data_IF_555184018645
#
_entry.id   IF_555184018645
#
_cell.length_a   1.000
_cell.length_b   1.000
_cell.length_c   1.000
_cell.angle_alpha   90.00
_cell.angle_beta   90.00
_cell.angle_gamma   90.00
#
_symmetry.space_group_name_H-M   'P 1'
#
loop_
_entity.id
_entity.type
_entity.pdbx_description
1 polymer ?
#
# COMPACT_ATOMS: atom_id res chain seq x y z
N UNK A 1 9.46 21.95 -5.48
CA UNK A 1 9.84 20.75 -5.57
C UNK A 1 10.72 20.17 -6.92
N UNK A 2 11.61 19.77 -7.13
CA UNK A 2 12.40 19.58 -8.54
C UNK A 2 13.20 18.03 -8.54
N UNK A 3 13.57 17.66 -10.08
CA UNK A 3 14.64 16.83 -9.91
C UNK A 3 15.44 17.59 -10.55
N UNK A 4 16.89 17.59 -10.01
CA UNK A 4 18.31 17.94 -10.15
C UNK A 4 18.77 17.27 -11.06
N UNK A 5 19.36 16.89 -12.39
CA UNK A 5 20.66 15.79 -12.64
C UNK A 5 22.27 16.64 -12.43
N UNK A 6 22.66 15.98 -11.76
CA UNK A 6 24.01 16.61 -11.20
C UNK A 6 25.23 16.46 -13.04
N UNK A 7 25.81 18.06 -13.05
CA UNK A 7 26.39 18.32 -14.04
C UNK A 7 27.79 16.99 -14.22
N UNK A 8 27.93 16.60 -15.47
CA UNK A 8 28.57 15.61 -16.09
C UNK A 8 30.22 15.09 -15.88
N UNK A 9 30.82 16.61 -15.31
CA UNK A 9 32.34 16.62 -15.88
C UNK A 9 33.14 15.28 -14.60
N UNK A 10 32.35 15.08 -13.83
CA UNK A 10 33.64 14.98 -12.55
C UNK A 10 32.65 13.22 -12.05
N UNK A 11 31.74 13.12 -12.25
CA UNK A 11 30.16 12.53 -11.72
C UNK A 11 30.28 10.62 -12.84
N UNK A 12 30.36 10.76 -14.27
CA UNK A 12 30.49 9.73 -14.83
C UNK A 12 30.93 8.48 -14.96
N UNK A 13 32.07 8.43 -14.39
CA UNK A 13 33.22 7.33 -14.09
C UNK A 13 32.58 6.65 -12.65
N UNK A 14 32.28 7.57 -11.80
CA UNK A 14 31.70 6.87 -10.97
C UNK A 14 30.35 6.24 -10.92
N UNK A 15 29.35 6.64 -11.49
CA UNK A 15 28.24 6.08 -11.96
C UNK A 15 27.59 5.22 -12.81
N UNK A 16 28.69 4.99 -14.19
CA UNK A 16 29.11 4.10 -14.60
C UNK A 16 29.93 2.85 -13.72
N UNK A 17 29.76 2.52 -12.79
CA UNK A 17 30.33 1.44 -11.70
C UNK A 17 29.51 1.38 -11.28
N UNK A 18 28.44 1.83 -11.09
CA UNK A 18 27.60 1.46 -9.69
C UNK A 18 25.99 0.79 -10.70
N UNK A 19 26.39 1.85 -11.99
CA UNK A 19 24.84 0.86 -12.96
C UNK A 19 25.51 0.05 -13.53
N UNK A 20 24.59 -1.30 -13.07
CA UNK A 20 24.49 -2.16 -13.95
C UNK A 20 24.40 -2.25 -15.57
N UNK A 21 24.68 -2.79 -16.28
CA UNK A 21 24.00 -2.74 -17.73
C UNK A 21 22.87 -3.60 -17.44
N UNK A 22 22.25 -4.35 -16.83
CA UNK A 22 21.31 -4.73 -16.54
C UNK A 22 20.17 -4.93 -15.61
N UNK A 23 19.30 -4.80 -15.09
CA UNK A 23 18.62 -5.13 -14.10
C UNK A 23 17.61 -6.48 -14.44
N UNK A 24 17.08 -7.02 -13.45
CA UNK A 24 16.81 -8.57 -13.42
C UNK A 24 15.24 -8.57 -12.39
N UNK A 25 14.21 -8.56 -12.91
CA UNK A 25 12.94 -8.96 -12.33
C UNK A 25 12.22 -10.81 -12.30
N UNK A 26 12.24 -11.09 -10.91
CA UNK A 26 11.54 -12.11 -11.23
C UNK A 26 10.03 -12.11 -11.14
N UNK A 27 9.25 -12.71 -11.83
CA UNK A 27 7.84 -12.64 -11.69
C UNK A 27 7.34 -14.17 -12.19
N UNK A 28 6.03 -14.52 -11.84
CA UNK A 28 5.47 -15.21 -11.46
C UNK A 28 3.80 -15.27 -11.69
N UNK A 29 2.70 -16.19 -11.54
CA UNK A 29 1.22 -15.86 -11.62
C UNK A 29 1.18 -14.70 -10.55
N UNK A 30 1.67 -15.44 -9.15
CA UNK A 30 1.37 -14.63 -7.78
C UNK A 30 2.23 -13.71 -7.81
N UNK A 31 2.55 -12.87 -9.02
CA UNK A 31 3.31 -11.57 -8.71
C UNK A 31 2.52 -10.26 -8.61
N UNK A 32 2.85 -9.50 -7.71
CA UNK A 32 2.07 -8.51 -7.48
C UNK A 32 2.12 -7.35 -8.66
N UNK A 33 2.44 -7.43 -9.69
CA UNK A 33 2.70 -6.52 -10.99
C UNK A 33 1.79 -7.12 -12.06
N UNK A 34 1.45 -6.34 -13.34
CA UNK A 34 0.33 -6.68 -14.38
C UNK A 34 1.23 -6.56 -15.23
N UNK A 35 1.51 -7.76 -15.99
CA UNK A 35 1.84 -7.75 -17.22
C UNK A 35 0.89 -7.28 -18.29
N UNK A 36 1.30 -5.73 -18.79
CA UNK A 36 0.20 -5.26 -19.55
C UNK A 36 -0.07 -5.73 -21.12
N UNK A 37 -0.83 -6.74 -21.06
CA UNK A 37 -0.92 -7.24 -22.86
C UNK A 37 -1.23 -5.90 -23.64
N UNK A 38 -1.78 -5.20 -23.21
CA UNK A 38 -2.39 -4.05 -24.45
C UNK A 38 -1.65 -2.63 -23.87
N UNK A 39 -0.62 -2.30 -24.70
CA UNK A 39 0.13 -0.78 -24.31
C UNK A 39 1.40 -1.39 -24.55
N UNK A 40 2.25 0.02 -24.06
CA UNK A 40 3.37 0.53 -24.30
C UNK A 40 4.45 -0.63 -22.97
N UNK A 41 3.65 -0.93 -22.16
CA UNK A 41 4.47 -1.14 -20.83
C UNK A 41 4.47 -2.59 -20.95
N UNK A 42 5.51 -3.61 -20.15
CA UNK A 42 6.14 -5.00 -19.96
C UNK A 42 5.20 -4.81 -18.37
N UNK A 43 5.83 -4.17 -17.69
CA UNK A 43 5.27 -3.92 -16.14
C UNK A 43 4.59 -2.68 -15.53
N UNK A 44 3.43 -3.16 -14.76
CA UNK A 44 3.19 -2.22 -14.25
C UNK A 44 3.26 -2.40 -12.75
N UNK A 45 2.99 -1.65 -11.70
CA UNK A 45 2.98 -1.65 -10.48
C UNK A 45 0.99 -1.49 -10.37
N UNK A 46 0.39 -2.09 -8.76
CA UNK A 46 -0.58 -1.94 -8.51
C UNK A 46 -1.32 -0.80 -8.57
N UNK A 47 -0.59 0.25 -7.93
CA UNK A 47 -0.42 1.48 -7.32
C UNK A 47 -0.69 3.01 -8.16
N UNK A 48 -0.71 3.58 -8.50
CA UNK A 48 -0.50 4.84 -9.18
C UNK A 48 0.73 5.19 -8.79
N UNK A 49 1.72 5.82 -9.26
CA UNK A 49 2.56 6.26 -8.99
C UNK A 49 2.60 7.95 -8.62
N UNK A 50 2.64 8.38 -7.49
CA UNK A 50 2.84 9.59 -7.40
C UNK A 50 4.13 9.95 -6.81
N UNK A 51 5.06 11.17 -7.42
CA UNK A 51 6.54 11.16 -6.64
C UNK A 51 6.31 11.90 -5.36
N UNK A 52 5.52 12.89 -5.36
CA UNK A 52 5.20 13.38 -4.47
C UNK A 52 4.61 12.51 -3.22
N UNK A 53 3.60 11.59 -2.93
CA UNK A 53 3.01 11.06 -1.90
C UNK A 53 3.93 9.79 -1.99
N UNK A 54 4.73 8.95 -2.80
CA UNK A 54 4.86 7.80 -2.48
C UNK A 54 6.52 7.74 -2.36
N UNK A 55 7.53 8.83 -2.72
CA UNK A 55 8.84 9.13 -2.31
C UNK A 55 9.15 9.17 -1.11
N UNK A 56 8.61 8.93 0.00
CA UNK A 56 9.33 8.84 1.52
C UNK A 56 9.80 7.54 2.13
N UNK A 57 9.99 7.43 3.75
CA UNK A 57 10.40 6.51 4.02
C UNK A 57 9.09 5.68 4.38
N UNK A 58 8.22 6.05 4.79
CA UNK A 58 6.72 5.12 5.31
C UNK A 58 6.79 4.73 3.71
N UNK A 59 6.28 4.90 2.64
CA UNK A 59 5.89 4.05 1.76
C UNK A 59 7.15 3.06 1.63
N UNK A 60 8.15 3.70 1.34
CA UNK A 60 9.18 2.64 1.00
C UNK A 60 9.48 1.42 1.51
N UNK A 61 9.31 1.80 2.86
CA UNK A 61 9.35 0.63 4.15
C UNK A 61 8.85 -0.72 4.15
N UNK A 62 7.32 0.15 3.98
CA UNK A 62 6.20 -1.18 3.39
C UNK A 62 6.06 -1.86 2.06
N UNK A 63 6.62 -0.68 1.18
CA UNK A 63 7.35 -1.79 0.07
C UNK A 63 7.96 -2.70 0.33
N UNK A 64 8.80 -2.26 1.18
CA UNK A 64 10.00 -3.84 1.28
C UNK A 64 9.45 -5.16 2.19
N UNK A 65 8.50 -4.47 3.06
CA UNK A 65 8.05 -5.53 4.09
C UNK A 65 6.63 -6.43 2.98
N UNK A 66 7.16 -7.52 2.38
CA UNK A 66 6.02 -8.60 1.57
C UNK A 66 4.24 -8.45 2.25
N UNK A 67 4.23 -8.36 3.36
CA UNK A 67 2.85 -8.56 3.78
C UNK A 67 2.18 -6.98 3.76
N UNK A 68 2.99 -6.62 3.71
CA UNK A 68 1.92 -4.70 3.92
C UNK A 68 1.76 -4.12 2.24
N UNK A 69 1.97 -4.87 1.15
CA UNK A 69 1.73 -4.31 -0.12
C UNK A 69 0.91 -3.98 -0.92
N UNK A 70 -0.90 -4.47 -0.14
CA UNK A 70 -1.68 -4.87 -0.42
C UNK A 70 -2.64 -3.23 -0.32
N UNK A 71 -2.92 -2.87 0.77
CA UNK A 71 -3.40 -1.48 1.00
C UNK A 71 -2.98 -0.89 1.97
N UNK A 72 -2.76 0.50 1.35
CA UNK A 72 -3.02 0.93 -0.39
C UNK A 72 -1.64 0.12 -1.32
N UNK A 73 -2.35 -0.48 -2.00
CA UNK A 73 -1.72 -0.97 -3.03
C UNK A 73 -0.31 -0.16 -3.70
N UNK A 74 1.00 -0.92 -3.26
CA UNK A 74 2.13 -0.54 -3.66
C UNK A 74 2.25 -0.06 -5.47
N UNK A 75 2.72 1.35 -5.31
CA UNK A 75 3.45 1.96 -6.66
C UNK A 75 4.84 1.70 -7.24
N UNK A 76 5.68 0.66 -6.44
CA UNK A 76 7.03 0.07 -7.10
C UNK A 76 7.03 -1.33 -7.20
N UNK A 77 7.46 -1.28 -8.13
CA UNK A 77 8.25 -2.91 -8.70
C UNK A 77 9.43 -3.04 -8.36
N UNK A 78 10.11 -4.38 -7.80
CA UNK A 78 10.96 -4.70 -7.05
C UNK A 78 12.21 -5.29 -8.75
N UNK A 79 13.39 -5.17 -8.42
CA UNK A 79 14.04 -5.38 -9.47
C UNK A 79 15.87 -5.57 -8.86
N UNK A 80 16.32 -6.89 -9.33
CA UNK A 80 17.86 -7.28 -8.68
C UNK A 80 19.02 -6.86 -9.77
N UNK A 81 20.44 -5.77 -9.20
CA UNK A 81 21.09 -5.63 -9.56
C UNK A 81 21.59 -6.96 -10.69
N UNK A 82 21.81 -8.13 -10.22
CA UNK A 82 22.50 -9.51 -10.96
C UNK A 82 21.64 -10.15 -10.92
N UNK A 83 21.82 -11.19 -11.41
CA UNK A 83 21.06 -12.51 -12.04
C UNK A 83 21.04 -13.45 -10.77
N UNK A 84 22.37 -13.64 -10.48
CA UNK A 84 22.88 -14.33 -9.20
C UNK A 84 21.82 -14.20 -7.83
N UNK A 85 21.32 -12.83 -7.98
CA UNK A 85 20.48 -12.49 -7.01
C UNK A 85 18.85 -12.98 -7.38
N UNK A 86 18.48 -12.40 -8.56
CA UNK A 86 16.99 -12.71 -8.89
C UNK A 86 16.89 -14.82 -9.04
N UNK A 87 18.12 -15.02 -9.19
CA UNK A 87 18.01 -16.49 -9.72
C UNK A 87 18.10 -17.60 -8.16
N UNK A 88 18.49 -16.46 -6.43
CA UNK A 88 18.03 -17.15 -5.71
C UNK A 88 16.58 -16.63 -5.21
N UNK A 89 16.19 -15.60 -5.93
CA UNK A 89 14.51 -15.40 -5.28
C UNK A 89 14.06 -16.16 -6.24
N UNK A 90 13.92 -16.79 -7.67
CA UNK A 90 13.51 -17.41 -8.55
C UNK A 90 13.09 -18.49 -8.05
N UNK A 91 13.92 -19.40 -7.36
CA UNK A 91 14.53 -20.15 -6.75
C UNK A 91 13.59 -20.49 -5.36
N UNK A 92 13.76 -19.48 -4.42
CA UNK A 92 12.30 -19.22 -3.46
C UNK A 92 11.16 -19.36 -3.57
N UNK A 93 10.82 -18.50 -4.80
CA UNK A 93 9.44 -18.66 -5.29
C UNK A 93 8.68 -19.61 -5.75
N UNK A 94 9.79 -20.80 -6.21
CA UNK A 94 9.14 -22.16 -6.66
C UNK A 94 9.14 -23.22 -5.71
N UNK A 95 10.51 -23.18 -5.30
CA UNK A 95 10.73 -24.68 -4.32
C UNK A 95 10.36 -24.24 -2.54
N UNK A 96 10.62 -22.94 -1.96
CA UNK A 96 10.79 -22.86 -0.62
C UNK A 96 9.55 -21.50 -0.07
N UNK A 97 8.57 -20.82 -0.89
CA UNK A 97 7.81 -19.95 -0.59
C UNK A 97 7.12 -20.51 0.17
N UNK A 98 6.16 -20.02 1.04
CA UNK A 98 4.79 -20.69 1.92
C UNK A 98 3.93 -20.92 0.68
N UNK A 99 2.96 -22.17 0.68
CA UNK A 99 2.10 -22.52 0.17
C UNK A 99 1.37 -21.55 -0.69
N UNK A 100 1.12 -20.41 -0.02
CA UNK A 100 -0.01 -19.30 -0.89
C UNK A 100 0.91 -18.52 -2.29
N UNK A 101 2.40 -18.63 -1.63
CA UNK A 101 3.21 -17.76 -2.10
C UNK A 101 4.32 -18.52 -3.49
N UNK A 102 3.55 -19.92 -3.19
CA UNK A 102 4.66 -21.49 -4.26
C UNK A 102 4.26 -20.79 -5.37
N UNK A 103 4.73 -20.31 -6.94
CA UNK A 103 4.62 -20.52 -7.78
C UNK A 103 5.17 -21.68 -8.40
N UNK A 104 4.02 -22.16 -9.84
CA UNK A 104 5.08 -23.26 -10.76
C UNK A 104 5.32 -22.53 -11.67
N UNK A 105 5.08 -20.99 -12.69
CA UNK A 105 5.84 -20.69 -13.39
C UNK A 105 6.33 -19.60 -12.60
N UNK A 106 7.48 -19.85 -12.58
CA UNK A 106 8.73 -18.26 -12.29
C UNK A 106 9.48 -17.88 -13.40
N UNK A 107 9.50 -16.68 -13.70
CA UNK A 107 10.24 -16.09 -14.96
C UNK A 107 11.10 -15.17 -14.33
N UNK A 108 12.70 -14.86 -14.92
CA UNK A 108 13.38 -13.52 -14.90
C UNK A 108 13.42 -12.81 -16.24
N UNK A 109 12.92 -11.57 -15.89
CA UNK A 109 13.42 -10.85 -16.98
C UNK A 109 14.51 -9.69 -16.55
N UNK A 110 15.12 -9.43 -18.10
CA UNK A 110 16.21 -8.66 -18.48
C UNK A 110 15.86 -7.51 -18.33
N UNK A 111 16.45 -6.36 -17.79
CA UNK A 111 15.58 -4.91 -18.12
C UNK A 111 17.06 -4.13 -18.90
N UNK A 112 17.15 -3.48 -19.71
CA UNK A 112 18.03 -2.56 -20.36
C UNK A 112 18.33 -1.33 -19.30
N UNK A 113 19.20 -1.06 -18.68
CA UNK A 113 19.14 0.16 -17.88
C UNK A 113 20.02 1.53 -19.02
N UNK A 114 20.68 1.26 -19.77
CA UNK A 114 21.01 2.70 -21.16
C UNK A 114 19.85 3.19 -21.11
N UNK A 115 20.21 4.45 -21.02
CA UNK A 115 19.70 5.71 -20.89
C UNK A 115 19.46 6.37 -19.51
N UNK A 116 19.59 5.55 -18.38
CA UNK A 116 19.28 5.93 -17.58
C UNK A 116 20.31 6.97 -16.87
N UNK A 117 19.95 8.25 -16.17
CA UNK A 117 21.16 8.62 -15.36
C UNK A 117 20.50 9.29 -14.16
N UNK A 118 21.61 9.29 -13.18
CA UNK A 118 21.48 10.09 -11.88
C UNK A 118 20.96 11.29 -11.61
N UNK A 119 19.75 11.17 -10.87
CA UNK A 119 19.31 12.32 -10.59
C UNK A 119 19.18 12.64 -8.58
N UNK A 120 18.49 13.73 -8.57
CA UNK A 120 18.49 14.22 -7.10
C UNK A 120 16.84 14.51 -6.38
N UNK A 121 15.80 14.26 -6.30
CA UNK A 121 14.77 14.99 -5.86
C UNK A 121 14.70 15.29 -4.19
N UNK A 122 14.41 16.63 -4.49
CA UNK A 122 14.11 17.78 -3.29
C UNK A 122 12.82 18.11 -3.12
N UNK A 123 12.22 17.26 -2.10
CA UNK A 123 10.54 17.06 -1.56
C UNK A 123 10.52 18.81 -1.21
N UNK A 124 9.36 19.48 -1.45
CA UNK A 124 9.13 20.70 -1.09
C UNK A 124 9.36 21.14 0.95
N UNK A 125 8.60 20.03 1.37
CA UNK A 125 8.84 20.10 3.17
C UNK A 125 9.39 19.09 3.56
N UNK A 126 10.53 18.89 3.19
CA UNK A 126 11.96 18.18 3.62
C UNK A 126 13.69 18.62 3.27
N UNK A 127 14.16 18.57 4.24
CA UNK A 127 15.96 19.19 3.63
C UNK A 127 16.37 17.63 2.90
N UNK A 128 15.73 16.61 2.81
CA UNK A 128 16.62 15.28 2.46
C UNK A 128 16.51 15.50 1.51
N UNK A 129 17.40 14.79 0.31
CA UNK A 129 17.96 14.49 -1.19
C UNK A 129 18.00 13.37 -1.49
N UNK A 130 16.87 12.90 -2.13
CA UNK A 130 16.58 11.94 -2.21
C UNK A 130 17.11 10.97 -4.03
N UNK A 131 17.98 10.16 -3.52
CA UNK A 131 18.61 9.77 -4.79
C UNK A 131 17.59 8.83 -5.77
N UNK A 132 18.00 9.30 -6.67
CA UNK A 132 17.14 8.79 -8.18
C UNK A 132 17.48 8.64 -8.94
N UNK A 133 17.05 7.40 -10.06
CA UNK A 133 17.61 7.22 -11.84
C UNK A 133 16.43 7.26 -12.29
N UNK A 134 16.49 8.22 -13.32
CA UNK A 134 15.75 8.70 -14.41
C UNK A 134 15.94 8.44 -15.64
N UNK A 135 14.95 7.34 -16.44
CA UNK A 135 15.38 7.09 -18.21
C UNK A 135 15.37 8.07 -18.77
N UNK A 136 16.20 9.08 -19.43
CA UNK A 136 16.30 10.23 -20.41
C UNK A 136 16.65 10.05 -21.60
N UNK A 137 16.16 8.42 -21.69
CA UNK A 137 16.26 8.16 -23.50
C UNK A 137 15.37 9.02 -23.92
N UNK A 138 14.19 9.57 -24.09
CA UNK A 138 13.03 10.76 -24.64
C UNK A 138 12.83 11.87 -23.88
N UNK A 139 14.58 12.41 -23.33
CA UNK A 139 14.94 13.58 -22.71
C UNK A 139 16.00 14.30 -23.46
N UNK A 140 15.61 15.65 -23.60
CA UNK A 140 17.13 16.16 -24.43
C UNK A 140 18.41 15.96 -23.72
N UNK A 141 19.03 16.14 -23.87
CA UNK A 141 20.83 15.28 -23.36
C UNK A 141 20.88 17.00 -22.35
N UNK A 142 20.51 18.04 -22.92
CA UNK A 142 20.73 19.76 -22.14
C UNK A 142 19.83 19.60 -21.25
N UNK A 143 19.13 18.79 -20.66
CA UNK A 143 18.29 18.81 -19.16
C UNK A 143 18.95 18.45 -18.34
N UNK A 144 19.27 19.71 -17.18
CA UNK A 144 19.75 20.12 -16.62
C UNK A 144 18.97 19.77 -14.77
N UNK A 145 17.18 20.28 -15.29
CA UNK A 145 16.72 19.85 -14.26
C UNK A 145 15.37 19.75 -14.85
N UNK A 146 14.06 19.03 -13.59
CA UNK A 146 13.01 18.65 -14.65
C UNK A 146 12.08 19.12 -13.49
N UNK A 147 10.85 19.78 -13.51
CA UNK A 147 9.85 19.99 -12.58
C UNK A 147 8.77 18.48 -12.59
N UNK A 148 8.29 18.24 -11.13
CA UNK A 148 7.36 17.02 -10.88
C UNK A 148 6.76 17.22 -12.17
N UNK A 149 5.49 18.38 -12.57
CA UNK A 149 4.47 18.19 -13.21
C UNK A 149 5.14 18.10 -14.75
N UNK A 150 6.18 18.43 -15.34
CA UNK A 150 6.70 17.63 -16.40
C UNK A 150 7.08 16.64 -16.29
N UNK A 151 7.68 15.56 -15.35
CA UNK A 151 8.51 14.36 -15.31
C UNK A 151 6.99 13.61 -15.28
N UNK A 152 5.59 14.05 -14.61
CA UNK A 152 4.12 13.41 -14.22
C UNK A 152 3.43 13.18 -16.05
N UNK A 153 3.96 14.27 -16.72
CA UNK A 153 3.63 14.11 -18.44
C UNK A 153 4.87 13.27 -19.18
N UNK A 154 5.61 13.27 -19.20
CA UNK A 154 6.50 12.27 -20.24
C UNK A 154 6.38 11.20 -19.46
N UNK A 155 6.55 9.54 -20.41
CA UNK A 155 6.38 8.52 -20.12
C UNK A 155 7.92 8.37 -19.81
N UNK A 156 8.17 8.65 -18.75
CA UNK A 156 9.77 7.92 -18.19
C UNK A 156 9.63 7.46 -17.09
N UNK A 157 10.64 6.23 -16.46
CA UNK A 157 10.40 5.39 -15.92
C UNK A 157 11.73 5.80 -14.93
N UNK A 158 10.94 6.39 -13.74
CA UNK A 158 12.06 6.60 -12.20
C UNK A 158 12.22 5.46 -12.00
N UNK A 159 13.64 5.33 -11.49
CA UNK A 159 14.11 4.23 -10.19
C UNK A 159 14.87 4.28 -9.01
N UNK A 160 14.74 3.88 -8.41
CA UNK A 160 15.35 3.69 -7.04
C UNK A 160 16.06 2.78 -5.91
N UNK A 161 17.33 3.02 -5.91
CA UNK A 161 18.11 2.08 -5.25
C UNK A 161 18.26 2.29 -4.09
N UNK A 162 17.57 0.67 -3.50
CA UNK A 162 17.56 0.39 -1.99
C UNK A 162 19.17 0.92 -1.51
N UNK A 163 20.00 0.42 -1.70
CA UNK A 163 21.24 0.97 -0.89
C UNK A 163 21.28 2.20 -1.03
N UNK A 164 20.89 2.86 -1.91
CA UNK A 164 21.23 4.37 -1.89
C UNK A 164 20.22 5.26 -1.04
N UNK A 165 18.89 4.59 -1.02
CA UNK A 165 18.07 5.09 -0.63
C UNK A 165 17.77 4.84 0.99
N UNK A 166 18.52 3.47 1.70
CA UNK A 166 18.95 3.18 2.75
C UNK A 166 19.85 4.20 3.84
N UNK A 167 20.69 5.34 3.37
CA UNK A 167 21.43 6.26 4.25
C UNK A 167 20.62 6.91 4.17
N UNK A 168 19.28 7.17 3.23
CA UNK A 168 18.83 8.94 3.32
C UNK A 168 17.55 8.14 4.59
N UNK A 169 17.19 7.00 4.37
CA UNK A 169 15.73 7.22 5.23
C UNK A 169 16.02 5.62 6.53
N UNK A 170 16.94 5.36 6.53
CA UNK A 170 17.72 4.56 7.74
C UNK A 170 17.09 3.30 7.60
N UNK A 171 17.40 2.61 6.32
CA UNK A 171 16.16 1.81 6.51
C UNK A 171 16.96 0.66 6.60
N UNK A 172 16.54 -0.50 7.82
CA UNK A 172 17.14 -1.52 8.07
C UNK A 172 17.97 -2.74 6.95
N UNK A 173 18.92 -3.12 6.94
CA UNK A 173 19.75 -4.41 5.95
C UNK A 173 18.80 -5.39 6.15
N UNK A 174 17.49 -5.88 7.16
CA UNK A 174 16.74 -7.27 6.61
C UNK A 174 15.47 -6.57 6.09
N UNK A 175 15.01 -5.05 5.98
CA UNK A 175 13.90 -4.94 4.57
C UNK A 175 14.47 -4.38 4.01
N UNK A 176 14.54 -4.86 2.73
CA UNK A 176 14.81 -4.71 1.59
C UNK A 176 16.88 -5.48 1.39
N UNK A 177 17.00 -6.10 0.12
CA UNK A 177 18.11 -6.04 0.00
C UNK A 177 19.35 -5.07 -0.66
N UNK A 178 20.47 -4.81 -0.39
CA UNK A 178 21.48 -3.73 -1.15
C UNK A 178 21.47 -3.59 -2.72
N UNK A 179 21.13 -4.76 -3.37
CA UNK A 179 20.87 -5.43 -4.54
C UNK A 179 19.59 -5.32 -4.98
N UNK A 180 18.31 -4.78 -4.67
CA UNK A 180 17.55 -4.69 -4.80
C UNK A 180 17.58 -3.34 -5.54
N UNK A 181 16.11 -2.77 -6.36
CA UNK A 181 16.29 -1.89 -7.29
C UNK A 181 14.75 -1.87 -7.66
N UNK A 182 13.98 -0.60 -7.16
CA UNK A 182 12.82 -0.61 -7.15
C UNK A 182 12.56 0.74 -8.72
N UNK A 183 11.55 0.05 -10.00
CA UNK A 183 10.71 0.91 -10.70
C UNK A 183 9.61 1.73 -10.00
N UNK A 184 9.57 2.63 -10.59
CA UNK A 184 8.33 3.46 -10.05
C UNK A 184 6.88 3.63 -11.10
N UNK A 185 6.40 2.76 -10.78
CA UNK A 185 4.81 3.04 -11.31
C UNK A 185 5.45 1.85 -12.42
N UNK A 186 5.68 1.97 -13.91
CA UNK A 186 5.52 1.34 -14.88
C UNK A 186 7.25 0.54 -15.33
N UNK A 187 7.15 -0.17 -16.71
CA UNK A 187 8.56 -0.40 -17.28
C UNK A 187 8.18 -0.52 -18.74
N UNK A 188 9.00 0.76 -19.61
CA UNK A 188 8.71 0.12 -21.53
C UNK A 188 8.58 -1.02 -21.55
N UNK A 189 8.24 -1.68 -22.67
CA UNK A 189 8.61 -3.06 -23.54
C UNK A 189 10.15 -3.01 -24.27
N UNK A 190 10.32 -1.96 -24.55
CA UNK A 190 11.20 -1.61 -25.26
C UNK A 190 12.58 -1.42 -24.01
N UNK A 191 12.30 -1.60 -22.88
CA UNK A 191 13.32 -1.59 -21.93
C UNK A 191 13.60 -3.27 -21.76
N UNK A 192 12.60 -4.09 -22.07
CA UNK A 192 12.67 -5.41 -22.26
C UNK A 192 13.91 -6.23 -22.83
N UNK A 193 15.38 -6.84 -22.60
CA UNK A 193 16.17 -7.54 -23.15
C UNK A 193 15.35 -8.57 -23.60
N UNK A 194 15.36 -9.31 -22.88
CA UNK A 194 14.93 -11.03 -22.68
C UNK A 194 13.77 -11.53 -21.46
N UNK A 195 13.53 -12.53 -21.30
CA UNK A 195 12.56 -13.04 -20.55
C UNK A 195 13.00 -14.81 -20.60
N UNK A 196 13.52 -15.24 -19.05
CA UNK A 196 13.85 -16.48 -18.92
C UNK A 196 13.01 -17.10 -18.28
N UNK A 197 12.36 -18.61 -18.47
CA UNK A 197 11.56 -19.31 -17.69
C UNK A 197 12.76 -20.16 -16.74
N UNK A 198 12.33 -20.38 -15.21
CA UNK A 198 13.18 -21.18 -14.50
C UNK A 198 12.11 -22.35 -14.48
N UNK A 199 12.39 -23.38 -14.88
CA UNK A 199 12.35 -24.38 -14.92
C UNK A 199 12.14 -25.14 -13.54
N UNK A 200 12.89 -24.89 -12.32
CA UNK A 200 12.92 -25.55 -11.43
C UNK A 200 14.23 -26.31 -11.12
N UNK A 201 14.79 -26.98 -11.88
CA UNK A 201 15.59 -28.28 -12.22
C UNK A 201 17.28 -27.25 -12.59
N UNK A 202 18.15 -28.02 -12.03
CA UNK A 202 19.28 -27.86 -12.37
C UNK A 202 20.52 -25.91 -12.49
N UNK A 203 19.24 -25.17 -12.53
CA UNK A 203 19.45 -23.69 -12.97
C UNK A 203 20.37 -24.01 -14.13
N UNK A 204 19.62 -24.36 -15.49
CA UNK A 204 19.88 -24.21 -17.12
C UNK A 204 18.58 -23.00 -16.98
N UNK A 205 18.82 -21.70 -17.73
CA UNK A 205 17.59 -20.97 -18.30
C UNK A 205 17.50 -21.62 -19.64
N UNK A 206 15.96 -21.52 -19.89
CA UNK A 206 15.38 -21.78 -21.23
C UNK A 206 15.06 -20.38 -21.49
N UNK A 207 16.18 -20.01 -22.44
CA UNK A 207 16.27 -18.75 -23.23
C UNK A 207 15.05 -18.58 -24.16
N UNK A 208 14.19 -17.70 -23.82
CA UNK A 208 13.23 -17.55 -24.59
C UNK A 208 13.00 -15.61 -25.16
N UNK A 209 12.96 -15.66 -26.56
CA UNK A 209 13.45 -14.54 -26.89
C UNK A 209 12.13 -14.03 -27.08
N UNK A 210 11.94 -12.61 -26.53
CA UNK A 210 10.96 -11.90 -25.79
C UNK A 210 9.93 -11.79 -27.23
N UNK A 211 8.72 -12.57 -28.00
CA UNK A 211 7.56 -12.42 -29.02
C UNK A 211 6.60 -12.02 -28.86
N UNK A 212 6.98 -10.28 -28.65
CA UNK A 212 5.99 -9.65 -27.75
C UNK A 212 4.32 -9.89 -28.43
N UNK A 213 4.93 -9.87 -29.91
CA UNK A 213 3.87 -10.27 -31.25
C UNK A 213 3.07 -11.47 -31.40
N UNK A 214 3.81 -12.44 -30.40
CA UNK A 214 3.07 -14.07 -30.35
C UNK A 214 2.70 -14.18 -28.90
N UNK A 215 2.85 -13.54 -28.07
CA UNK A 215 1.69 -13.49 -26.75
C UNK A 215 0.53 -12.93 -27.52
N UNK A 216 0.00 -13.05 -28.35
CA UNK A 216 -1.31 -12.75 -28.96
C UNK A 216 -2.05 -13.84 -28.57
N UNK A 217 -3.03 -14.00 -28.17
CA UNK A 217 -4.19 -14.60 -28.03
C UNK A 217 -4.39 -16.08 -27.41
N UNK A 218 -2.95 -16.75 -27.11
CA UNK A 218 -3.07 -18.41 -26.51
C UNK A 218 -2.61 -18.60 -25.26
N UNK A 219 -1.70 -17.76 -24.64
CA UNK A 219 -1.28 -18.16 -23.47
C UNK A 219 -1.38 -16.68 -22.59
N UNK A 220 -2.44 -16.29 -22.57
CA UNK A 220 -3.05 -15.24 -21.31
C UNK A 220 -3.63 -16.23 -20.06
N UNK A 221 -2.71 -15.90 -19.00
CA UNK A 221 -3.17 -16.90 -17.74
C UNK A 221 -4.37 -16.76 -17.74
N UNK A 222 -4.93 -17.93 -17.32
CA UNK A 222 -6.52 -18.58 -16.92
C UNK A 222 -6.69 -17.33 -16.30
N UNK A 223 -7.74 -16.48 -16.52
CA UNK A 223 -8.39 -15.61 -15.98
C UNK A 223 -9.49 -16.21 -14.71
N UNK A 224 -9.19 -15.63 -13.47
CA UNK A 224 -10.22 -16.47 -12.00
C UNK A 224 -11.17 -14.85 -12.77
N UNK A 225 -12.34 -15.56 -13.04
CA UNK A 225 -13.32 -14.67 -13.54
C UNK A 225 -13.43 -14.30 -11.93
N UNK A 226 -13.57 -12.87 -12.17
CA UNK A 226 -13.89 -12.13 -10.81
C UNK A 226 -15.26 -11.77 -11.83
N UNK A 227 -16.35 -11.99 -11.66
CA UNK A 227 -17.69 -11.67 -12.47
C UNK A 227 -17.87 -9.85 -11.49
N UNK A 228 -17.43 -9.17 -12.79
CA UNK A 228 -17.94 -7.26 -12.73
C UNK A 228 -18.95 -7.40 -13.39
N UNK A 229 -20.10 -7.41 -12.72
CA UNK A 229 -21.14 -6.63 -13.86
C UNK A 229 -20.69 -5.36 -14.19
N UNK A 230 -20.59 -4.69 -14.77
CA UNK A 230 -20.46 -3.20 -15.24
C UNK A 230 -21.66 -2.56 -15.88
N UNK A 231 -22.82 -2.30 -15.01
CA UNK A 231 -23.71 -1.41 -16.02
C UNK A 231 -23.41 -0.23 -15.58
N UNK A 232 -22.70 0.71 -16.39
CA UNK A 232 -22.38 1.94 -16.65
C UNK A 232 -23.82 2.78 -16.68
N UNK A 233 -24.11 3.99 -15.79
CA UNK A 233 -24.79 4.55 -15.19
C UNK A 233 -24.05 6.17 -14.81
N UNK A 234 -24.08 6.92 -15.94
CA UNK A 234 -24.20 8.33 -15.13
C UNK A 234 -24.72 9.10 -14.78
N UNK A 235 -24.23 9.64 -13.36
CA UNK A 235 -24.83 10.24 -12.98
C UNK A 235 -24.36 11.55 -13.01
N UNK A 236 -25.12 12.89 -13.49
CA UNK A 236 -24.33 14.02 -13.56
C UNK A 236 -24.73 14.48 -12.04
N UNK A 237 -23.62 15.04 -11.93
CA UNK A 237 -23.40 16.11 -10.60
C UNK A 237 -23.57 17.54 -10.84
N UNK A 238 -24.49 18.44 -10.30
CA UNK A 238 -24.96 19.61 -10.46
C UNK A 238 -24.53 20.14 -9.51
N UNK A 239 -23.18 21.21 -9.18
CA UNK A 239 -23.43 21.74 -8.27
C UNK A 239 -23.79 23.24 -8.68
N UNK A 240 -24.52 23.66 -7.58
CA UNK A 240 -25.05 24.98 -7.58
C UNK A 240 -23.86 26.01 -6.01
N UNK A 241 -23.00 26.65 -7.16
CA UNK A 241 -22.53 27.63 -5.95
C UNK A 241 -23.03 28.78 -5.56
N UNK A 242 -23.42 28.86 -4.27
CA UNK A 242 -23.88 29.73 -3.37
C UNK A 242 -22.99 30.42 -2.35
N UNK A 243 -22.37 31.76 -2.73
CA UNK A 243 -21.39 32.68 -2.13
C UNK A 243 -22.58 33.08 -0.96
N UNK A 244 -22.03 32.95 0.33
CA UNK A 244 -21.45 34.11 1.36
C UNK A 244 -21.33 33.20 3.01
N UNK A 245 -20.71 33.47 3.54
CA UNK A 245 -20.73 33.91 5.35
C UNK A 245 -19.95 32.52 6.13
N UNK A 246 -19.52 32.77 6.79
CA UNK A 246 -18.78 31.45 7.74
C UNK A 246 -19.63 30.96 9.06
N UNK A 247 -20.14 29.73 8.85
CA UNK A 247 -20.85 28.67 9.95
C UNK A 247 -20.85 27.29 9.30
N UNK A 248 -20.59 26.45 10.73
CA UNK A 248 -20.76 24.97 10.58
C UNK A 248 -21.25 24.62 9.41
N UNK A 249 -20.45 23.69 8.27
CA UNK A 249 -20.57 23.22 7.26
C UNK A 249 -21.72 21.71 7.68
N UNK A 250 -22.64 21.85 7.57
CA UNK A 250 -23.31 20.53 7.47
C UNK A 250 -23.56 20.37 5.95
N UNK A 251 -22.83 18.84 6.00
CA UNK A 251 -23.25 18.28 4.31
C UNK A 251 -24.15 17.49 4.59
N UNK A 252 -25.23 17.66 3.33
CA UNK A 252 -26.63 16.96 3.80
C UNK A 252 -26.50 16.04 2.10
N UNK A 253 -26.18 14.67 2.28
CA UNK A 253 -26.28 13.25 1.55
C UNK A 253 -27.53 12.51 1.50
N UNK A 254 -27.99 12.49 0.13
CA UNK A 254 -29.14 11.83 0.09
C UNK A 254 -28.90 11.29 -0.65
N UNK A 255 -29.07 9.42 -0.69
CA UNK A 255 -29.07 8.42 -1.16
C UNK A 255 -30.46 7.99 -1.61
N UNK A 256 -30.20 7.81 -2.91
CA UNK A 256 -31.77 7.12 -3.49
C UNK A 256 -31.61 6.08 -3.91
N UNK A 257 -32.19 5.12 -3.36
CA UNK A 257 -32.34 3.44 -4.30
C UNK A 257 -33.07 3.32 -5.15
N UNK A 258 -33.03 2.95 -6.39
CA UNK A 258 -33.79 2.74 -7.03
C UNK A 258 -33.65 0.97 -7.46
N UNK A 259 -34.56 0.35 -6.87
CA UNK A 259 -35.12 -0.90 -7.29
C UNK A 259 -35.94 -1.20 -8.76
N UNK A 260 -35.38 -2.35 -9.15
CA UNK A 260 -35.93 -2.51 -10.80
C UNK A 260 -37.23 -3.22 -10.39
N UNK A 261 -37.96 -2.73 -10.71
CA UNK A 261 -39.57 -3.53 -11.44
C UNK A 261 -40.89 -3.40 -10.29
N UNK A 262 -41.74 -2.39 -10.43
CA UNK A 262 -42.86 -2.52 -9.99
C UNK A 262 -43.19 -1.72 -8.65
N UNK A 263 -43.65 -0.63 -8.55
CA UNK A 263 -44.09 0.27 -7.24
C UNK A 263 -42.51 1.15 -6.50
N UNK A 264 -42.52 1.98 -7.29
CA UNK A 264 -41.05 2.92 -6.15
C UNK A 264 -41.82 3.64 -4.75
N UNK A 265 -41.64 2.73 -4.10
CA UNK A 265 -42.01 3.67 -2.65
C UNK A 265 -40.64 4.28 -2.26
N UNK A 266 -40.57 5.45 -1.94
CA UNK A 266 -39.41 6.42 -1.84
C UNK A 266 -39.21 6.75 -0.50
N UNK A 267 -38.35 5.90 0.23
CA UNK A 267 -37.69 6.14 1.84
C UNK A 267 -36.64 7.25 2.00
N UNK A 268 -36.70 8.16 2.42
CA UNK A 268 -35.68 9.14 2.39
C UNK A 268 -35.14 8.95 4.15
N UNK A 269 -33.63 8.63 4.17
CA UNK A 269 -33.32 8.35 5.34
C UNK A 269 -32.14 9.88 5.62
N UNK A 270 -32.32 10.71 6.70
CA UNK A 270 -31.26 11.64 7.21
C UNK A 270 -30.06 11.43 8.12
N UNK A 271 -29.15 11.32 7.32
CA UNK A 271 -28.29 11.24 8.40
C UNK A 271 -26.88 12.30 8.46
N UNK A 272 -27.36 12.93 10.04
CA UNK A 272 -26.60 14.15 10.46
C UNK A 272 -25.76 13.87 10.48
N UNK A 273 -24.27 14.20 10.17
CA UNK A 273 -22.94 13.83 10.78
C UNK A 273 -22.12 15.38 11.57
N UNK A 274 -22.10 15.71 12.38
CA UNK A 274 -21.57 16.44 13.02
C UNK A 274 -20.31 16.53 13.18
N UNK A 275 -19.12 16.83 12.57
CA UNK A 275 -17.62 17.46 13.68
C UNK A 275 -17.51 18.58 14.18
N UNK A 276 -16.94 17.89 15.71
CA UNK A 276 -16.24 19.29 16.73
C UNK A 276 -14.78 19.15 15.98
N UNK A 277 -14.55 20.70 15.50
CA UNK A 277 -13.25 20.53 15.67
C UNK A 277 -12.58 21.02 16.89
N UNK A 278 -11.93 20.13 17.35
CA UNK A 278 -11.09 20.56 18.34
C UNK A 278 -10.00 21.88 18.09
N UNK A 279 -10.33 22.87 18.61
CA UNK A 279 -9.31 24.03 19.22
C UNK A 279 -8.57 24.02 19.83
N UNK A 280 -7.66 23.85 20.22
CA UNK A 280 -6.15 23.53 21.34
C UNK A 280 -6.18 25.13 21.31
N UNK A 281 -6.27 25.69 22.97
CA UNK A 281 -5.19 26.44 23.46
C UNK A 281 -4.75 25.40 24.77
N UNK A 282 -3.76 26.48 25.62
CA UNK A 282 -3.16 26.21 26.41
C UNK A 282 -3.13 26.63 27.79
N UNK A 283 -2.91 25.73 28.48
CA UNK A 283 -2.47 26.45 30.05
C UNK A 283 -3.89 27.04 30.81
N UNK A 284 -3.96 26.41 32.14
CA UNK A 284 -3.72 27.11 33.30
C UNK A 284 -4.56 26.05 34.41
N UNK A 285 -4.09 25.75 35.23
CA UNK A 285 -4.28 25.62 36.97
C UNK A 285 -5.53 25.14 37.51
N UNK A 286 -5.51 24.16 38.65
CA UNK A 286 -5.93 24.30 39.48
C UNK A 286 -7.52 24.01 39.75
N UNK A 287 -8.04 23.70 40.28
CA UNK A 287 -8.13 22.92 41.82
C UNK A 287 -9.08 21.62 42.04
N UNK A 288 -9.30 20.45 43.11
CA UNK A 288 -10.27 19.68 43.14
C UNK A 288 -10.56 20.00 44.37
N UNK A 289 -11.77 20.23 44.17
CA UNK A 289 -13.24 20.35 45.52
C UNK A 289 -13.91 19.30 45.64
N UNK A 290 -13.93 18.38 46.54
CA UNK A 290 -14.94 17.76 46.63
C UNK A 290 -15.79 18.66 47.89
N UNK A 291 -16.81 18.29 47.38
CA UNK A 291 -18.18 18.19 47.94
C UNK A 291 -19.54 17.54 47.69
N UNK A 292 -19.85 16.09 48.62
CA UNK A 292 -20.69 15.64 48.38
C UNK A 292 -21.74 16.43 50.01
N UNK A 293 -22.66 16.47 48.94
CA UNK A 293 -24.08 16.93 50.01
C UNK A 293 -25.37 16.13 49.05
N UNK A 294 -25.77 15.08 50.21
CA UNK A 294 -26.77 14.74 49.96
C UNK A 294 -28.40 15.90 50.24
N UNK A 295 -29.68 15.42 49.52
CA UNK A 295 -30.84 15.42 50.60
C UNK A 295 -32.29 15.53 49.70
N UNK A 296 -32.97 14.76 49.68
CA UNK A 296 -34.14 15.18 50.13
C UNK A 296 -35.22 16.00 48.89
N UNK A 297 -36.47 15.56 48.44
CA UNK A 297 -37.40 15.21 48.98
C UNK A 297 -38.07 16.34 49.36
N UNK A 298 -38.96 17.11 48.38
CA UNK A 298 -40.53 17.60 48.80
C UNK A 298 -41.33 17.17 48.05
N UNK A 299 -42.48 17.46 48.51
CA UNK A 299 -44.08 17.08 47.61
C UNK A 299 -44.89 17.89 47.41
N UNK A 300 -45.66 17.93 46.65
CA UNK A 300 -47.19 18.49 46.28
C UNK A 300 -47.10 19.31 45.60
N UNK A 301 -47.95 19.64 44.35
CA UNK A 301 -49.59 18.97 44.20
C UNK A 301 -50.32 19.81 43.42
N UNK A 302 -50.55 18.97 42.13
CA UNK A 302 -52.25 19.32 41.75
C UNK A 302 -52.07 20.77 40.95
N UNK A 303 -53.24 21.07 39.31
CA UNK A 303 -54.05 19.52 38.64
C UNK A 303 -53.87 19.66 37.50
N UNK A 304 -53.64 18.25 36.64
CA UNK A 304 -54.69 17.98 36.05
C UNK A 304 -55.33 18.65 34.62
N UNK A 305 -55.20 18.60 33.41
CA UNK A 305 -55.59 18.29 32.23
C UNK A 305 -55.33 17.56 31.13
N UNK A 306 -55.99 16.43 31.21
CA UNK A 306 -56.71 15.77 30.07
C UNK A 306 -56.33 15.81 28.65
N UNK A 307 -56.01 14.87 28.28
CA UNK A 307 -55.50 14.21 26.78
C UNK A 307 -55.24 12.97 26.74
N UNK A 308 -55.27 11.86 26.63
CA UNK A 308 -55.91 11.08 25.84
C UNK A 308 -54.48 10.99 24.91
N UNK A 309 -55.03 9.29 25.20
CA UNK A 309 -54.60 8.26 24.19
C UNK A 309 -52.65 8.61 23.12
N UNK A 310 -52.09 7.73 23.65
CA UNK A 310 -51.15 6.71 22.99
C UNK A 310 -49.65 5.85 23.64
N UNK A 311 -50.04 5.22 24.70
CA UNK A 311 -49.21 4.27 25.31
C UNK A 311 -49.74 2.63 24.81
N UNK A 312 -48.74 2.03 24.25
CA UNK A 312 -49.09 0.64 24.02
C UNK A 312 -47.93 0.28 22.74
N UNK A 313 -47.11 0.97 22.00
CA UNK A 313 -45.99 1.06 21.02
C UNK A 313 -44.16 0.67 21.49
N UNK A 314 -43.57 1.61 22.28
CA UNK A 314 -42.35 2.00 22.76
C UNK A 314 -41.99 1.27 23.87
N UNK A 315 -42.77 0.02 24.08
CA UNK A 315 -41.78 -1.02 24.96
C UNK A 315 -41.46 -2.02 24.60
N UNK A 316 -41.43 -2.07 23.32
CA UNK A 316 -41.16 -3.69 22.76
C UNK A 316 -39.66 -3.47 21.89
N UNK A 317 -39.32 -2.16 21.51
CA UNK A 317 -38.04 -1.62 20.67
C UNK A 317 -37.43 -1.67 21.72
N UNK A 318 -37.27 -0.96 22.76
CA UNK A 318 -36.01 -1.08 24.04
C UNK A 318 -35.79 -2.66 24.37
N UNK A 319 -36.34 -3.43 24.18
CA UNK A 319 -35.86 -4.45 24.57
C UNK A 319 -35.32 -5.47 23.47
N UNK A 320 -35.41 -5.15 22.33
CA UNK A 320 -34.77 -5.71 21.39
C UNK A 320 -32.58 -5.19 21.10
N UNK A 321 -32.91 -3.75 21.17
CA UNK A 321 -31.33 -3.03 21.23
C UNK A 321 -30.70 -3.67 22.62
N UNK A 322 -31.33 -3.34 23.62
CA UNK A 322 -30.47 -4.31 24.96
C UNK A 322 -29.93 -5.63 24.81
N UNK A 323 -31.05 -6.68 24.31
CA UNK A 323 -30.26 -8.23 24.08
C UNK A 323 -28.97 -8.09 23.19
N UNK A 324 -28.94 -6.85 21.51
CA UNK A 324 -27.98 -6.83 20.62
C UNK A 324 -26.87 -6.42 21.48
N UNK A 325 -27.22 -5.86 22.04
CA UNK A 325 -26.13 -4.99 22.65
C UNK A 325 -25.03 -6.08 23.78
N UNK A 326 -26.10 -7.03 24.30
CA UNK A 326 -25.50 -7.79 25.70
C UNK A 326 -24.52 -9.29 24.23
N UNK A 327 -25.37 -9.57 23.15
CA UNK A 327 -24.40 -10.65 22.85
C UNK A 327 -23.25 -9.77 22.01
N UNK A 328 -22.93 -8.68 21.39
CA UNK A 328 -21.79 -7.78 20.87
C UNK A 328 -20.55 -8.03 21.70
N UNK A 329 -20.97 -7.59 23.31
CA UNK A 329 -20.52 -7.37 24.23
C UNK A 329 -19.78 -8.88 24.52
N UNK A 330 -20.73 -10.18 24.62
CA UNK A 330 -19.92 -11.64 24.73
C UNK A 330 -19.13 -12.13 24.03
N UNK A 331 -19.21 -11.68 22.51
CA UNK A 331 -18.46 -11.87 21.39
C UNK A 331 -17.20 -11.18 21.15
N UNK A 332 -17.12 -9.63 21.71
CA UNK A 332 -15.79 -9.17 21.84
C UNK A 332 -15.29 -9.85 23.29
N UNK A 333 -15.88 -10.45 24.23
CA UNK A 333 -14.93 -10.69 25.16
C UNK A 333 -14.45 -11.85 24.93
N UNK A 334 -15.11 -12.79 23.72
CA UNK A 334 -14.52 -14.18 23.15
C UNK A 334 -13.71 -13.83 22.37
N UNK A 335 -13.30 -13.02 21.48
CA UNK A 335 -12.16 -12.82 20.92
C UNK A 335 -11.02 -11.78 21.69
N UNK A 336 -11.10 -11.36 22.39
CA UNK A 336 -10.33 -10.89 23.52
C UNK A 336 -9.34 -12.18 24.54
N UNK A 337 -10.37 -13.10 24.99
CA UNK A 337 -9.67 -14.04 25.27
C UNK A 337 -8.94 -15.23 23.92
N UNK A 338 -9.67 -15.33 23.39
CA UNK A 338 -8.17 -15.80 21.90
C UNK A 338 -6.83 -14.95 21.69
N UNK A 339 -7.44 -14.24 21.87
CA UNK A 339 -5.73 -13.15 21.14
C UNK A 339 -4.65 -13.45 22.74
N UNK A 340 -5.42 -13.32 23.54
CA UNK A 340 -4.67 -13.72 25.09
C UNK A 340 -3.91 -14.86 25.01
N UNK A 341 -4.99 -15.75 24.49
CA UNK A 341 -3.87 -17.17 24.29
C UNK A 341 -3.45 -17.08 23.04
N UNK A 342 -3.48 -16.40 21.82
CA UNK A 342 -2.49 -16.84 21.11
C UNK A 342 -1.41 -15.60 21.30
N UNK A 343 -1.27 -15.18 22.05
CA UNK A 343 -0.28 -14.17 22.31
C UNK A 343 0.94 -15.30 23.28
N UNK A 344 0.41 -16.13 24.72
CA UNK A 344 0.73 -16.72 25.11
C UNK A 344 1.44 -17.86 23.75
N UNK A 345 1.01 -18.46 22.76
CA UNK A 345 1.81 -19.31 22.30
C UNK A 345 2.74 -18.87 21.42
N UNK A 346 2.81 -17.61 21.33
CA UNK A 346 3.95 -17.05 20.61
C UNK A 346 5.04 -16.46 21.72
N UNK A 347 5.08 -16.10 22.49
CA UNK A 347 6.22 -15.78 23.88
C UNK A 347 6.50 -17.68 23.62
N UNK A 348 6.07 -18.10 23.94
CA UNK A 348 6.52 -19.79 24.63
C UNK A 348 6.98 -20.17 23.44
N UNK A 349 6.98 -19.74 21.66
CA UNK A 349 7.68 -20.15 20.72
C UNK A 349 8.75 -19.33 20.71
N UNK A 350 8.86 -17.71 20.77
CA UNK A 350 9.67 -17.33 21.15
C UNK A 350 11.15 -17.60 21.50
N UNK A 351 10.41 -17.66 23.19
CA UNK A 351 11.35 -18.66 23.86
C UNK A 351 12.48 -20.15 23.61
N UNK A 352 11.78 -21.15 22.97
CA UNK A 352 11.87 -22.06 22.29
C UNK A 352 12.98 -21.68 21.08
N UNK A 353 12.46 -20.60 20.39
CA UNK A 353 13.49 -20.28 18.74
C UNK A 353 14.95 -19.70 19.68
N UNK A 354 14.90 -18.95 20.55
CA UNK A 354 15.74 -18.03 21.96
C UNK A 354 16.84 -19.49 22.46
N UNK A 355 16.44 -20.71 22.79
CA UNK A 355 17.16 -21.40 23.39
C UNK A 355 18.18 -22.51 22.50
N UNK A 356 17.10 -22.92 21.35
CA UNK A 356 17.42 -23.24 20.44
C UNK A 356 18.74 -22.67 19.60
N UNK A 357 18.90 -21.19 19.65
CA UNK A 357 19.97 -20.28 18.71
C UNK A 357 20.96 -20.75 19.99
N UNK A 358 20.78 -20.39 21.01
CA UNK A 358 22.28 -19.93 21.95
C UNK A 358 22.48 -21.70 22.00
N UNK A 359 21.66 -22.71 22.12
CA UNK A 359 22.30 -24.57 22.01
C UNK A 359 23.12 -23.93 20.83
N UNK A 360 22.96 -24.05 19.85
CA UNK A 360 23.24 -23.73 18.38
C UNK A 360 24.65 -23.12 18.33
N UNK A 361 24.82 -21.81 19.00
CA UNK A 361 25.98 -21.52 19.10
C UNK A 361 26.77 -21.95 19.84
N UNK A 362 26.30 -22.37 20.73
CA UNK A 362 27.60 -23.14 22.02
C UNK A 362 28.22 -24.53 21.42
N UNK A 363 27.07 -25.10 20.33
CA UNK A 363 27.71 -26.40 19.72
C UNK A 363 29.17 -25.56 18.66
N UNK A 364 28.99 -24.51 17.83
CA UNK A 364 29.40 -24.20 16.97
C UNK A 364 31.03 -23.65 18.01
N UNK A 365 31.05 -22.89 18.82
CA UNK A 365 32.32 -22.48 20.16
C UNK A 365 32.99 -23.52 20.01
N UNK A 366 32.29 -25.05 20.64
CA UNK A 366 32.61 -26.35 20.77
C UNK A 366 33.71 -26.80 19.65
N UNK A 367 32.75 -26.84 18.51
CA UNK A 367 33.61 -27.22 17.09
C UNK A 367 34.72 -26.54 16.72
N UNK A 368 34.66 -25.32 17.10
CA UNK A 368 36.08 -24.27 16.89
C UNK A 368 37.30 -24.29 17.90
N UNK A 369 37.15 -25.18 19.24
CA UNK A 369 38.60 -25.59 20.22
C UNK A 369 39.16 -26.73 19.44
#
# INVERSE_FOLDING_TARGET
MSIIFPCSDSVENDQRRLLREFLFRVHSEKAFTKSSSFGSFAFEAHGIFDITEELNETRLKRHLEWGDKIRPPSSFISFFDSLGAAEVRARFQYHNAPPAYLATDVSVTRIKTSGMRKAEYHPADSDEVIPLWVDTTNLDEDTMSMSIESLQKIPVTVWISIAEVRLVFDIPHWKGQDDEWLACGHILKAKVDRVMHYDGDNGEWNLVTPHWNSIGEADAFANVEVEAHSKEDSIPVIFEEDEEEAHSKEGKISIIFKEDEEEAHSKEVEISVIYEEDVKEDETSCTIVEDEEEAQSLTGGIPVTSEEDEEGVQRKEVNSTTSQVTEVADEIQKLRLALEESVAVLDDWSKSCTEHTIAFMAAVRKASR
#
